data_IF_717405025493
#
_entry.id   IF_717405025493
#
_cell.length_a   1.000
_cell.length_b   1.000
_cell.length_c   1.000
_cell.angle_alpha   90.00
_cell.angle_beta   90.00
_cell.angle_gamma   90.00
#
_symmetry.space_group_name_H-M   'P 1'
#
loop_
_entity.id
_entity.type
_entity.pdbx_description
1 polymer ?
#
# COMPACT_ATOMS: atom_id res chain seq x y z
N UNK A 1 -10.21 -13.30 11.64
CA UNK A 1 -10.16 -13.62 10.39
C UNK A 1 -9.95 -12.04 10.00
N UNK A 2 -8.50 -11.74 8.79
CA UNK A 2 -8.52 -10.25 8.18
C UNK A 2 -9.08 -9.76 7.36
N UNK A 3 -9.76 -8.98 7.42
CA UNK A 3 -10.14 -8.46 5.93
C UNK A 3 -8.99 -7.93 5.05
N UNK A 4 -9.15 -9.06 3.53
CA UNK A 4 -8.27 -8.52 2.28
C UNK A 4 -8.59 -7.59 2.26
N UNK A 5 -7.16 -6.16 1.82
CA UNK A 5 -7.38 -4.80 1.40
C UNK A 5 -6.95 -4.75 0.34
N UNK A 6 -7.20 -4.58 -1.04
CA UNK A 6 -6.63 -3.61 -1.51
C UNK A 6 -6.52 -2.22 -1.72
N UNK A 7 -5.33 -1.25 -1.76
CA UNK A 7 -5.45 -0.04 -1.36
C UNK A 7 -4.87 0.36 -3.24
N UNK A 8 -5.97 1.17 -3.77
CA UNK A 8 -5.85 1.45 -5.26
C UNK A 8 -5.03 3.49 -5.34
N UNK A 9 -5.05 3.54 -6.73
CA UNK A 9 -3.83 4.68 -6.73
C UNK A 9 -2.86 5.25 -5.94
N UNK A 10 -1.87 4.01 -5.47
CA UNK A 10 -0.99 4.37 -4.05
C UNK A 10 -0.14 4.61 -4.79
N UNK A 11 0.90 5.83 -4.36
CA UNK A 11 1.85 6.40 -4.49
C UNK A 11 2.19 7.48 -3.81
N UNK A 12 1.71 8.03 -2.77
CA UNK A 12 1.62 9.19 -1.80
C UNK A 12 0.63 9.04 -0.71
N UNK A 13 -0.11 10.42 -0.62
CA UNK A 13 -0.64 9.91 0.74
C UNK A 13 -1.41 8.65 1.34
N UNK A 14 -2.13 7.59 0.38
CA UNK A 14 -2.20 6.03 0.00
C UNK A 14 -1.07 5.46 1.26
N UNK A 15 0.54 5.21 1.59
CA UNK A 15 1.53 4.81 2.18
C UNK A 15 1.30 5.69 3.42
N UNK A 16 0.91 7.10 3.54
CA UNK A 16 1.24 7.63 4.71
C UNK A 16 -0.01 6.98 5.74
N UNK A 17 -1.03 6.55 5.25
CA UNK A 17 -2.75 5.85 5.90
C UNK A 17 -2.51 4.49 6.15
N UNK A 18 -1.60 3.66 4.85
CA UNK A 18 -1.15 2.52 5.39
C UNK A 18 -0.48 2.25 6.43
N UNK A 19 0.76 3.27 6.65
CA UNK A 19 1.51 3.19 7.65
C UNK A 19 1.05 3.73 9.27
N UNK A 20 0.08 4.75 9.09
CA UNK A 20 -0.44 5.34 10.09
C UNK A 20 -1.88 4.26 10.78
N UNK A 21 -2.50 4.09 9.75
CA UNK A 21 -3.77 2.95 10.00
C UNK A 21 -3.77 1.97 9.68
N UNK A 22 -3.24 1.02 8.47
CA UNK A 22 -3.57 -0.45 8.16
C UNK A 22 -2.06 -1.27 8.71
N UNK A 23 -1.38 -0.52 8.81
CA UNK A 23 0.34 -1.72 9.21
C UNK A 23 0.20 -2.45 10.38
N UNK A 24 -0.22 -1.71 11.48
CA UNK A 24 -0.52 -2.59 12.52
C UNK A 24 -1.91 -2.94 12.77
N UNK A 25 -2.63 -2.99 12.14
CA UNK A 25 -4.50 -2.88 12.46
C UNK A 25 -4.19 -4.65 12.29
N UNK A 26 -4.98 -4.98 13.28
CA UNK A 26 -5.38 -6.97 13.40
C UNK A 26 -6.40 -6.86 12.60
N UNK A 27 -7.41 -6.07 12.16
CA UNK A 27 -8.74 -5.96 11.35
C UNK A 27 -8.19 -6.49 9.47
N UNK A 28 -7.14 -5.32 9.57
CA UNK A 28 -6.59 -5.96 7.81
C UNK A 28 -5.27 -6.85 7.53
N UNK A 29 -5.62 -7.23 6.75
CA UNK A 29 -4.43 -7.34 5.48
C UNK A 29 -4.17 -6.56 4.35
N UNK A 30 -3.63 -6.11 3.96
CA UNK A 30 -3.36 -5.21 2.68
C UNK A 30 -2.32 -6.05 2.01
N UNK A 31 -3.04 -7.10 0.78
CA UNK A 31 -2.11 -7.62 0.08
C UNK A 31 -1.38 -6.79 -1.06
N UNK A 32 -2.19 -5.69 -1.28
CA UNK A 32 -1.76 -5.16 -2.64
C UNK A 32 -1.89 -3.72 -2.47
N UNK A 33 -1.12 -3.06 -3.45
CA UNK A 33 -1.25 -1.54 -4.07
C UNK A 33 -1.20 -1.49 -5.42
N UNK A 34 -1.99 -0.82 -5.83
CA UNK A 34 -1.98 -0.58 -7.24
C UNK A 34 -1.84 0.93 -7.32
N UNK A 35 -0.79 1.10 -9.22
CA UNK A 35 -0.21 2.33 -9.27
C UNK A 35 -0.10 2.56 -10.66
N UNK A 36 -0.77 2.91 -11.08
CA UNK A 36 -0.96 3.20 -12.61
C UNK A 36 -0.44 4.66 -13.46
N UNK A 37 0.03 6.02 -12.68
CA UNK A 37 -0.20 7.31 -13.31
C UNK A 37 0.48 7.60 -12.73
N UNK A 38 1.54 7.55 -12.38
CA UNK A 38 3.32 8.21 -12.24
C UNK A 38 4.22 7.31 -13.32
N UNK A 39 5.20 8.32 -13.83
CA UNK A 39 5.89 7.32 -14.71
C UNK A 39 6.78 6.72 -13.94
N UNK A 40 7.27 5.56 -14.60
CA UNK A 40 8.53 4.45 -14.24
C UNK A 40 7.90 4.08 -12.51
N UNK A 41 6.70 4.10 -12.43
CA UNK A 41 6.67 3.54 -11.17
C UNK A 41 6.46 1.99 -11.00
N UNK A 42 6.54 1.19 -12.24
CA UNK A 42 6.15 -0.14 -12.26
C UNK A 42 7.34 -0.51 -11.66
N UNK A 43 8.58 -0.23 -11.55
CA UNK A 43 9.95 -1.15 -10.41
C UNK A 43 9.63 -0.77 -9.29
N UNK A 44 8.91 -0.08 -8.77
CA UNK A 44 9.17 0.86 -7.48
C UNK A 44 8.88 -0.02 -6.81
N UNK A 45 9.44 -0.68 -5.60
CA UNK A 45 8.70 -1.63 -4.11
C UNK A 45 8.84 -0.48 -2.94
N UNK A 46 7.44 -1.02 -1.97
CA UNK A 46 7.86 -0.79 -0.99
C UNK A 46 7.60 -1.41 0.13
N UNK A 47 8.21 -1.33 1.25
CA UNK A 47 9.20 -0.13 1.56
C UNK A 47 10.72 -0.15 0.80
N UNK A 48 11.07 0.77 0.25
CA UNK A 48 12.24 0.84 -0.81
C UNK A 48 13.54 0.07 -0.04
N UNK A 49 13.57 -0.17 1.25
CA UNK A 49 14.54 -1.04 2.02
C UNK A 49 14.71 -2.26 1.80
N UNK A 50 13.57 -3.17 1.45
CA UNK A 50 12.87 -4.30 0.80
C UNK A 50 13.58 -4.81 -0.35
#
# INVERSE_FOLDING_TARGET
>A
MKIKTIIMGAAGRDFHVFNTYFRDNELYEVVAFTATQIPNIEGRKYPAVL
#
